data_IF_079582669250
#
_entry.id   IF_079582669250
#
_cell.length_a   1.000
_cell.length_b   1.000
_cell.length_c   1.000
_cell.angle_alpha   90.00
_cell.angle_beta   90.00
_cell.angle_gamma   90.00
#
_symmetry.space_group_name_H-M   'P 1'
#
loop_
_entity.id
_entity.type
_entity.pdbx_description
1 polymer ?
#
# COMPACT_ATOMS: atom_id res chain seq x y z
N UNK A 1 11.15 10.39 -14.19
CA UNK A 1 10.14 10.54 -13.28
C UNK A 1 8.93 9.45 -12.96
N UNK A 2 8.72 8.56 -12.37
CA UNK A 2 7.09 7.68 -12.38
C UNK A 2 6.94 7.61 -10.87
N UNK A 3 5.32 7.95 -10.98
CA UNK A 3 4.77 8.22 -9.81
C UNK A 3 4.02 6.98 -9.63
N UNK A 4 3.85 5.91 -8.96
CA UNK A 4 3.36 4.81 -8.39
C UNK A 4 2.55 5.27 -7.05
N UNK A 5 1.21 4.75 -7.05
CA UNK A 5 0.25 4.72 -5.80
C UNK A 5 0.03 3.16 -5.37
N UNK A 6 0.02 3.02 -4.23
CA UNK A 6 0.04 1.33 -3.75
C UNK A 6 -0.82 1.48 -3.08
N UNK A 7 -2.18 0.60 -3.22
CA UNK A 7 -4.03 0.18 -2.70
C UNK A 7 -4.26 -0.63 -2.75
N UNK A 8 -5.26 -1.22 -2.40
CA UNK A 8 -6.11 -2.11 -2.56
C UNK A 8 -7.52 -2.09 -3.17
N UNK A 9 -7.87 -3.28 -3.69
CA UNK A 9 -9.50 -3.00 -4.59
C UNK A 9 -9.67 -4.72 -4.11
N UNK A 10 -11.29 -4.59 -3.98
CA UNK A 10 -11.86 -5.74 -4.12
C UNK A 10 -12.69 -5.99 -5.28
N UNK A 11 -12.45 -7.24 -5.58
CA UNK A 11 -13.33 -7.80 -6.64
C UNK A 11 -14.17 -8.52 -6.32
N UNK A 12 -15.52 -8.30 -7.04
CA UNK A 12 -16.79 -8.52 -6.18
C UNK A 12 -16.42 -10.43 -6.69
N UNK A 13 -16.95 -11.32 -5.78
CA UNK A 13 -17.16 -12.70 -5.69
C UNK A 13 -17.91 -13.42 -5.10
N UNK A 14 -18.82 -13.94 -5.27
CA UNK A 14 -19.67 -14.58 -4.01
C UNK A 14 -19.61 -16.31 -4.35
N UNK A 15 -18.64 -16.55 -5.13
CA UNK A 15 -18.66 -18.23 -4.96
C UNK A 15 -17.65 -18.41 -3.38
N UNK A 16 -17.64 -20.29 -3.45
CA UNK A 16 -17.24 -20.43 -2.52
C UNK A 16 -15.80 -20.80 -2.21
N UNK A 17 -15.00 -19.82 -2.04
CA UNK A 17 -13.44 -20.21 -1.87
C UNK A 17 -12.81 -19.52 -0.80
N UNK A 18 -11.66 -20.02 -0.17
CA UNK A 18 -11.17 -19.78 1.03
C UNK A 18 -10.45 -18.20 0.96
N UNK A 19 -10.35 -17.90 -0.26
CA UNK A 19 -9.66 -16.48 -0.99
C UNK A 19 -10.54 -15.43 -0.57
N UNK A 20 -12.15 -15.56 -0.19
CA UNK A 20 -12.83 -14.69 -0.51
C UNK A 20 -12.81 -14.19 0.85
N UNK A 21 -13.00 -12.67 0.92
CA UNK A 21 -12.84 -11.87 1.74
C UNK A 21 -14.26 -10.90 2.17
N UNK A 22 -14.51 -10.81 3.23
CA UNK A 22 -15.25 -10.05 4.01
C UNK A 22 -14.95 -8.57 4.18
N UNK A 23 -15.41 -7.58 3.53
CA UNK A 23 -14.91 -5.98 3.58
C UNK A 23 -16.08 -4.90 3.83
N UNK A 24 -16.93 -4.67 5.29
CA UNK A 24 -18.01 -4.39 5.29
C UNK A 24 -18.40 -2.51 4.58
N UNK A 25 -17.10 -2.29 4.47
CA UNK A 25 -16.71 -0.79 4.22
C UNK A 25 -16.72 -0.77 2.83
N UNK A 26 -16.40 -1.96 2.14
CA UNK A 26 -16.99 -1.63 0.54
C UNK A 26 -18.28 -1.84 -0.19
N UNK A 27 -18.36 -1.38 -1.22
CA UNK A 27 -20.00 -1.09 -1.66
C UNK A 27 -20.06 -2.89 -2.44
N UNK A 28 -18.76 -3.46 -2.58
CA UNK A 28 -19.38 -4.86 -2.81
C UNK A 28 -18.74 -5.26 -1.65
N UNK A 29 -18.93 -6.39 -1.02
CA UNK A 29 -18.52 -6.59 0.65
C UNK A 29 -18.08 -7.97 0.62
N UNK A 30 -18.10 -8.87 -0.30
CA UNK A 30 -17.71 -10.24 -0.67
C UNK A 30 -16.74 -10.18 -1.85
N UNK A 31 -15.39 -10.83 -1.85
CA UNK A 31 -14.82 -10.57 -2.97
C UNK A 31 -13.32 -11.09 -2.38
N UNK A 32 -12.34 -11.29 -3.82
CA UNK A 32 -10.84 -11.15 -3.30
C UNK A 32 -10.16 -9.93 -3.59
N UNK A 33 -9.58 -9.77 -2.67
CA UNK A 33 -8.74 -8.67 -2.11
C UNK A 33 -7.74 -8.55 -2.98
N UNK A 34 -7.24 -7.91 -3.43
CA UNK A 34 -5.63 -7.46 -3.75
C UNK A 34 -4.88 -5.92 -3.17
N UNK A 35 -3.87 -6.37 -3.13
CA UNK A 35 -3.26 -5.33 -3.25
C UNK A 35 -2.35 -4.96 -4.58
N UNK A 36 -2.29 -3.82 -5.00
CA UNK A 36 -2.22 -3.35 -6.38
C UNK A 36 -1.44 -1.64 -6.42
N UNK A 37 -0.28 -1.84 -7.60
CA UNK A 37 0.63 -1.10 -7.60
C UNK A 37 0.14 -0.23 -8.69
N UNK A 38 -0.42 0.99 -8.78
CA UNK A 38 -0.77 1.73 -10.06
C UNK A 38 0.07 2.69 -10.58
N UNK A 39 -0.01 3.26 -11.47
CA UNK A 39 0.88 4.31 -12.36
C UNK A 39 -0.18 5.24 -12.58
N UNK A 40 0.05 6.12 -11.45
CA UNK A 40 -0.96 7.27 -10.92
C UNK A 40 -1.56 8.25 -12.22
N UNK A 41 -0.64 8.67 -12.95
CA UNK A 41 -1.18 9.42 -14.28
C UNK A 41 -2.13 8.36 -15.22
N UNK A 42 -1.98 7.36 -15.52
CA UNK A 42 -2.37 6.24 -16.19
C UNK A 42 -3.94 5.62 -15.31
N UNK A 43 -3.68 5.04 -14.16
CA UNK A 43 -4.14 3.78 -13.58
C UNK A 43 -4.28 2.80 -14.18
N UNK A 44 -2.91 2.51 -14.53
CA UNK A 44 -2.55 0.92 -15.34
C UNK A 44 -2.11 0.51 -13.99
N UNK A 45 -2.61 -0.95 -14.17
CA UNK A 45 -2.13 -1.87 -12.93
C UNK A 45 -0.57 -2.28 -13.06
N UNK A 46 0.44 -1.95 -12.89
CA UNK A 46 1.80 -2.73 -12.70
C UNK A 46 2.25 -3.71 -12.21
N UNK A 47 1.22 -3.88 -10.88
CA UNK A 47 1.63 -5.08 -9.87
C UNK A 47 1.21 -5.33 -9.47
N UNK A 48 0.05 -6.80 -9.28
CA UNK A 48 -0.52 -6.82 -7.63
C UNK A 48 0.04 -8.16 -7.03
N UNK A 49 -0.62 -7.99 -5.77
CA UNK A 49 -0.67 -9.30 -4.89
C UNK A 49 -1.82 -9.64 -4.54
N UNK A 50 -2.84 -11.14 -4.22
CA UNK A 50 -3.47 -11.18 -3.83
C UNK A 50 -3.71 -11.54 -2.58
N UNK A 51 -4.39 -11.05 -1.94
CA UNK A 51 -4.70 -11.28 -0.09
C UNK A 51 -5.31 -12.78 -0.04
N UNK A 52 -4.41 -13.49 0.67
CA UNK A 52 -4.71 -15.33 1.32
C UNK A 52 -4.98 -14.94 2.62
N UNK A 53 -6.17 -15.20 3.20
CA UNK A 53 -6.30 -15.39 4.41
C UNK A 53 -5.99 -16.66 4.86
N UNK A 54 -5.11 -17.22 5.84
CA UNK A 54 -5.37 -18.50 5.94
C UNK A 54 -6.45 -19.09 6.37
N UNK A 55 -6.31 -20.45 6.74
CA UNK A 55 -7.62 -21.25 7.46
C UNK A 55 -7.74 -20.34 8.73
N UNK A 56 -7.08 -19.70 9.79
CA UNK A 56 -7.11 -19.32 10.54
C UNK A 56 -7.81 -17.82 10.54
N UNK A 57 -8.01 -17.18 9.74
CA UNK A 57 -8.77 -15.97 9.23
C UNK A 57 -7.54 -14.80 9.68
N UNK A 58 -6.10 -15.58 9.90
CA UNK A 58 -4.95 -14.09 9.45
C UNK A 58 -4.37 -14.05 7.85
N UNK A 59 -3.89 -12.95 7.80
CA UNK A 59 -3.38 -12.90 6.21
C UNK A 59 -2.20 -13.57 6.68
N UNK A 60 -1.55 -14.42 5.38
CA UNK A 60 -0.54 -15.15 5.43
C UNK A 60 1.01 -14.45 4.78
N UNK A 61 0.58 -13.56 4.43
CA UNK A 61 1.90 -12.63 4.44
C UNK A 61 1.08 -10.86 4.85
N UNK A 62 2.27 -10.46 5.73
CA UNK A 62 2.05 -9.14 5.98
C UNK A 62 1.42 -8.13 4.70
N UNK A 63 1.19 -6.79 5.60
CA UNK A 63 0.80 -5.53 4.94
C UNK A 63 2.00 -5.64 4.65
N UNK A 64 3.28 -5.14 5.33
CA UNK A 64 4.28 -4.50 4.99
C UNK A 64 5.26 -5.43 4.07
N UNK A 65 5.11 -6.70 4.32
CA UNK A 65 5.71 -7.86 3.51
C UNK A 65 5.20 -7.66 2.00
N UNK A 66 3.66 -7.71 1.32
CA UNK A 66 3.16 -7.48 0.66
C UNK A 66 4.03 -6.11 -0.17
N UNK A 67 3.07 -4.92 0.41
CA UNK A 67 3.48 -3.95 -0.58
C UNK A 67 5.10 -3.51 -0.46
N UNK A 68 6.36 -4.55 0.29
CA UNK A 68 7.59 -4.76 0.25
C UNK A 68 7.81 -5.40 -1.53
N UNK A 69 7.16 -6.40 -1.63
CA UNK A 69 7.76 -7.70 -2.88
C UNK A 69 6.94 -6.70 -3.79
N UNK A 70 5.96 -5.88 -3.86
CA UNK A 70 5.29 -4.78 -5.19
C UNK A 70 5.95 -3.95 -5.38
N UNK A 71 7.38 -3.39 -4.22
CA UNK A 71 7.87 -2.29 -4.34
C UNK A 71 9.02 -2.54 -5.12
N UNK A 72 9.45 -3.79 -5.09
CA UNK A 72 10.75 -4.27 -5.56
C UNK A 72 10.80 -4.92 -7.12
N UNK A 73 9.67 -4.45 -7.74
CA UNK A 73 9.50 -4.66 -9.09
C UNK A 73 9.88 -3.52 -9.78
N UNK A 74 10.09 -2.09 -8.99
CA UNK A 74 9.84 -1.14 -9.40
C UNK A 74 12.10 -0.84 -9.40
N UNK A 75 12.14 -1.36 -8.31
CA UNK A 75 14.01 -1.04 -8.08
C UNK A 75 14.67 -2.21 -8.87
N UNK A 76 14.37 -2.83 -9.74
CA UNK A 76 15.01 -3.61 -11.10
C UNK A 76 14.86 -2.82 -12.24
N UNK A 77 14.17 -1.86 -12.37
CA UNK A 77 14.58 -1.23 -13.80
C UNK A 77 14.91 0.67 -13.61
N UNK A 78 15.74 0.87 -12.85
CA UNK A 78 16.37 1.81 -12.28
C UNK A 78 15.67 3.41 -12.72
N UNK A 79 14.47 3.35 -12.39
CA UNK A 79 13.85 4.14 -12.84
C UNK A 79 13.12 4.84 -11.60
N UNK A 80 13.57 6.22 -11.41
CA UNK A 80 13.23 7.32 -10.06
C UNK A 80 11.71 7.58 -9.71
N UNK A 81 11.23 6.63 -8.79
CA UNK A 81 9.55 6.17 -8.52
C UNK A 81 9.46 6.87 -7.31
N UNK A 82 8.48 7.56 -7.35
CA UNK A 82 7.85 8.42 -6.06
C UNK A 82 6.80 7.19 -5.58
N UNK A 83 6.69 6.85 -4.76
CA UNK A 83 5.32 6.10 -4.46
C UNK A 83 4.27 6.50 -2.74
N UNK A 84 3.62 6.61 -3.74
CA UNK A 84 2.32 7.25 -2.61
C UNK A 84 1.45 6.04 -1.94
N UNK A 85 1.46 6.33 -1.17
CA UNK A 85 0.24 5.84 -0.07
C UNK A 85 -0.39 6.26 0.69
N UNK A 86 -1.37 5.46 1.10
CA UNK A 86 -2.26 6.16 2.59
C UNK A 86 -2.01 5.47 4.06
N UNK A 87 -3.15 6.15 4.94
CA UNK A 87 -2.40 5.52 5.98
C UNK A 87 -2.37 4.56 6.47
N UNK A 88 -2.95 3.52 5.86
CA UNK A 88 -2.72 1.69 6.11
C UNK A 88 -1.62 1.69 5.35
N UNK A 89 -0.66 1.37 4.63
CA UNK A 89 0.13 1.25 4.33
C UNK A 89 1.69 1.72 4.79
N UNK A 90 1.51 2.59 5.13
CA UNK A 90 2.35 3.82 5.53
C UNK A 90 3.20 3.10 6.72
N UNK A 91 4.42 3.23 6.27
CA UNK A 91 5.22 2.49 7.39
C UNK A 91 6.80 3.05 7.31
N UNK A 92 7.40 3.11 8.46
CA UNK A 92 9.00 3.66 8.12
C UNK A 92 9.75 1.78 7.56
N UNK A 93 9.16 1.29 7.65
CA UNK A 93 10.11 0.34 6.75
C UNK A 93 9.72 0.21 5.10
N UNK A 94 8.77 0.66 4.97
CA UNK A 94 8.93 1.05 3.89
C UNK A 94 9.36 2.11 3.30
N UNK A 95 9.49 3.39 3.61
CA UNK A 95 9.86 4.31 3.89
C UNK A 95 11.45 4.20 3.45
N UNK A 96 12.18 3.40 4.72
CA UNK A 96 13.10 2.94 4.71
C UNK A 96 13.78 2.24 3.36
N UNK A 97 13.22 1.37 2.88
CA UNK A 97 13.36 0.55 1.82
C UNK A 97 13.21 1.27 0.32
N UNK A 98 12.44 2.77 0.43
CA UNK A 98 12.58 2.89 -0.97
C UNK A 98 13.29 3.94 -0.90
N UNK A 99 13.63 4.72 0.11
CA UNK A 99 15.11 5.28 0.64
C UNK A 99 16.30 4.83 0.07
N UNK A 100 16.40 3.11 0.56
CA UNK A 100 17.67 2.46 0.22
C UNK A 100 17.68 2.40 -0.87
N UNK A 101 16.30 2.34 -2.03
CA UNK A 101 16.94 2.09 -3.33
C UNK A 101 16.77 3.41 -4.11
N UNK A 102 17.00 4.58 -3.45
CA UNK A 102 17.03 5.84 -4.51
C UNK A 102 15.47 6.46 -4.86
N UNK A 103 14.23 5.79 -3.99
CA UNK A 103 13.05 6.00 -4.29
C UNK A 103 12.63 7.28 -3.19
N UNK A 104 11.74 8.25 -4.04
CA UNK A 104 10.60 8.89 -3.02
C UNK A 104 9.58 8.14 -2.60
N UNK A 105 9.20 8.17 -0.94
CA UNK A 105 8.02 7.86 -0.65
C UNK A 105 7.39 9.08 0.01
N UNK A 106 6.11 9.19 -0.41
CA UNK A 106 5.18 9.96 0.30
C UNK A 106 3.48 9.05 0.79
N UNK A 107 3.22 9.71 2.09
CA UNK A 107 2.33 8.71 2.65
C UNK A 107 1.74 9.41 3.84
N UNK A 108 -0.13 9.42 3.98
CA UNK A 108 -0.55 9.93 4.87
C UNK A 108 0.35 8.59 6.23
N UNK A 109 -0.02 9.75 7.32
CA UNK A 109 0.78 8.76 8.12
C UNK A 109 -0.49 8.79 9.66
N UNK A 110 -0.17 8.04 10.32
CA UNK A 110 -1.31 7.93 11.77
C UNK A 110 -0.10 8.05 13.11
N UNK A 111 -0.43 9.58 13.47
CA UNK A 111 0.11 9.77 14.35
C UNK A 111 1.14 8.57 15.32
N UNK A 112 -0.24 7.85 15.87
CA UNK A 112 -0.04 6.57 16.90
C UNK A 112 0.92 5.74 16.33
N UNK A 113 1.37 5.71 15.22
CA UNK A 113 1.92 5.01 14.39
C UNK A 113 3.61 5.02 14.36
N UNK A 114 3.41 6.32 14.76
CA UNK A 114 5.46 6.78 14.47
C UNK A 114 5.55 7.08 16.17
N UNK A 115 6.87 6.72 16.61
CA UNK A 115 7.06 7.32 18.04
C UNK A 115 7.69 8.75 17.92
N UNK A 116 7.30 9.56 18.87
CA UNK A 116 7.77 10.89 18.84
C UNK A 116 9.31 11.20 18.58
N UNK A 117 10.28 10.30 18.65
CA UNK A 117 11.71 10.51 18.89
C UNK A 117 12.61 10.17 17.11
N UNK A 118 11.57 9.73 16.79
CA UNK A 118 12.01 8.86 15.18
C UNK A 118 11.38 10.08 13.88
N UNK A 119 10.33 10.99 14.02
CA UNK A 119 9.84 11.92 13.01
C UNK A 119 10.23 13.28 13.03
N UNK A 120 10.72 14.38 13.17
CA UNK A 120 10.68 15.75 13.28
C UNK A 120 9.07 15.82 12.33
N UNK A 121 7.90 16.14 12.92
CA UNK A 121 6.84 16.67 12.21
C UNK A 121 6.98 18.21 11.72
N UNK A 122 6.69 18.32 10.64
CA UNK A 122 6.55 20.10 10.31
C UNK A 122 5.08 19.74 10.18
N UNK A 123 4.28 20.82 11.06
CA UNK A 123 3.33 20.94 10.91
C UNK A 123 2.55 22.04 9.97
N UNK A 124 2.35 22.03 8.60
CA UNK A 124 2.16 23.10 7.74
C UNK A 124 0.93 23.86 7.87
N UNK A 125 0.63 24.84 8.75
CA UNK A 125 -0.59 25.50 8.38
C UNK A 125 -0.94 25.34 7.17
N UNK A 126 -2.13 24.29 6.84
CA UNK A 126 -3.10 25.38 6.04
C UNK A 126 -3.94 26.46 6.00
N UNK A 127 -2.99 27.36 5.22
CA UNK A 127 -4.38 28.74 5.51
C UNK A 127 -5.35 28.34 5.39
N UNK A 128 -6.05 29.12 5.94
CA UNK A 128 -7.57 29.19 6.00
C UNK A 128 -8.08 29.59 4.52
N UNK A 129 -7.89 28.87 3.79
CA UNK A 129 -8.88 29.81 2.28
C UNK A 129 -10.20 30.20 2.73
#
# INVERSE_FOLDING_TARGET
MTHICIDETLISCRNRCHLIIYEPNKPHKYGFLFRIMCDCYTGIILNFFLCDVGINGAETVTMVNACAKLMEWSFHNDIRTTFYTDRGYTSIALLQLALKNKCNFIGTAQANRFQENTLKWEQVDRGKD
#
